data_IF_460549628744
#
_entry.id   IF_460549628744
#
_cell.length_a   1.000
_cell.length_b   1.000
_cell.length_c   1.000
_cell.angle_alpha   90.00
_cell.angle_beta   90.00
_cell.angle_gamma   90.00
#
_symmetry.space_group_name_H-M   'P 1'
#
loop_
_entity.id
_entity.type
_entity.pdbx_description
1 polymer ?
#
# COMPACT_ATOMS: atom_id res chain seq x y z
N UNK A 1 4.05 0.08 -24.07
CA UNK A 1 3.26 0.58 -22.90
C UNK A 1 2.71 -0.75 -22.11
N UNK A 2 3.16 -1.10 -20.76
CA UNK A 2 2.87 -1.76 -20.31
C UNK A 2 1.49 -1.78 -19.40
N UNK A 3 0.76 -2.94 -20.22
CA UNK A 3 -0.86 -2.50 -19.79
C UNK A 3 -1.48 -2.71 -18.07
N UNK A 4 -0.33 -3.05 -17.52
CA UNK A 4 -0.71 -3.13 -15.93
C UNK A 4 0.41 -2.55 -15.00
N UNK A 5 0.77 -1.49 -14.99
CA UNK A 5 1.71 -0.74 -14.08
C UNK A 5 1.24 -0.45 -13.14
N UNK A 6 1.50 -1.14 -11.89
CA UNK A 6 1.04 -0.86 -10.17
C UNK A 6 1.64 0.47 -10.08
N UNK A 7 0.84 0.98 -8.93
CA UNK A 7 1.31 2.47 -7.97
C UNK A 7 0.87 2.03 -7.12
N UNK A 8 1.24 3.02 -5.97
CA UNK A 8 1.37 3.73 -4.56
C UNK A 8 -0.26 3.41 -4.43
N UNK A 9 -1.65 4.25 -5.37
CA UNK A 9 -2.82 3.83 -4.61
C UNK A 9 -3.14 2.35 -4.99
N UNK A 10 -2.84 1.48 -5.75
CA UNK A 10 -2.98 0.57 -6.15
C UNK A 10 -3.08 -0.31 -4.92
N UNK A 11 -1.21 -0.98 -4.44
CA UNK A 11 -1.03 -1.11 -3.34
C UNK A 11 -1.75 -1.00 -1.83
N UNK A 12 -2.20 0.53 -1.67
CA UNK A 12 -2.71 1.00 -0.51
C UNK A 12 -4.15 0.41 -0.54
N UNK A 13 -5.04 0.57 -1.85
CA UNK A 13 -6.23 -0.15 -2.15
C UNK A 13 -5.96 -1.67 -1.86
N UNK A 14 -5.43 -2.43 -2.18
CA UNK A 14 -5.05 -4.18 -1.69
C UNK A 14 -4.92 -4.00 -0.50
N UNK A 15 -4.20 -3.25 0.26
CA UNK A 15 -3.97 -3.63 1.67
C UNK A 15 -5.18 -3.47 2.47
N UNK A 16 -5.90 -2.32 2.25
CA UNK A 16 -7.24 -1.83 2.73
C UNK A 16 -8.41 -3.07 2.80
N UNK A 17 -8.45 -3.30 1.25
CA UNK A 17 -9.40 -4.43 1.48
C UNK A 17 -8.74 -6.26 1.33
N UNK A 18 -7.77 -6.32 1.73
CA UNK A 18 -7.43 -7.48 2.40
C UNK A 18 -6.85 -7.60 3.93
N UNK A 19 -7.18 -6.29 4.68
CA UNK A 19 -6.79 -6.40 5.98
C UNK A 19 -7.83 -7.41 7.02
N UNK A 20 -7.64 -7.93 7.66
CA UNK A 20 -8.16 -8.67 8.89
C UNK A 20 -9.14 -7.51 9.85
N UNK A 21 -8.36 -6.20 10.07
CA UNK A 21 -9.29 -5.34 11.06
C UNK A 21 -9.61 -4.04 10.68
N UNK A 22 -10.58 -3.28 10.41
CA UNK A 22 -11.12 -2.07 9.98
C UNK A 22 -10.95 -1.29 11.39
N UNK A 23 -9.49 -0.70 11.51
CA UNK A 23 -8.88 0.08 12.22
C UNK A 23 -7.67 0.88 11.49
N UNK A 24 -7.16 1.11 10.51
CA UNK A 24 -6.26 1.62 9.48
C UNK A 24 -6.53 2.81 9.45
N UNK A 25 -5.76 3.50 9.76
CA UNK A 25 -5.09 4.89 9.84
C UNK A 25 -4.15 5.46 8.79
N UNK A 26 -4.36 6.86 8.65
CA UNK A 26 -3.65 7.25 6.99
C UNK A 26 -2.29 6.65 7.44
N UNK A 27 -1.62 6.89 8.78
CA UNK A 27 -0.11 6.63 9.20
C UNK A 27 0.14 5.28 8.93
N UNK A 28 -1.27 3.96 9.31
CA UNK A 28 -0.84 2.94 9.09
C UNK A 28 -0.60 2.45 7.59
N UNK A 29 -1.43 2.48 6.83
CA UNK A 29 -1.46 2.76 5.62
C UNK A 29 0.21 3.38 4.92
N UNK A 30 0.72 4.38 5.22
CA UNK A 30 1.77 5.11 4.58
C UNK A 30 3.00 3.99 4.90
N UNK A 31 3.01 3.75 6.13
CA UNK A 31 4.16 2.87 7.04
C UNK A 31 4.03 1.20 5.94
N UNK A 32 3.06 0.95 6.07
CA UNK A 32 2.56 -0.43 5.62
C UNK A 32 2.71 -0.43 3.67
N UNK A 33 2.70 0.69 3.43
CA UNK A 33 2.81 0.60 1.84
C UNK A 33 4.76 0.90 1.71
N UNK A 34 4.95 1.45 2.46
CA UNK A 34 6.40 1.57 2.60
C UNK A 34 7.42 0.70 2.40
N UNK A 35 6.60 -0.09 3.50
CA UNK A 35 7.17 -1.49 4.05
C UNK A 35 7.12 -2.36 2.91
N UNK A 36 5.88 -2.49 2.24
CA UNK A 36 5.73 -3.43 1.01
C UNK A 36 6.85 -3.24 0.07
N UNK A 37 6.73 -2.33 -0.46
CA UNK A 37 7.54 -1.79 -0.91
C UNK A 37 9.22 -2.06 -1.17
N UNK A 38 9.61 -1.57 0.44
CA UNK A 38 10.90 -1.77 0.83
C UNK A 38 11.24 -3.26 0.20
N UNK A 39 10.27 -4.71 1.11
CA UNK A 39 10.52 -5.88 1.15
C UNK A 39 10.58 -6.11 -0.34
N UNK A 40 9.88 -5.60 -1.60
CA UNK A 40 9.74 -6.36 -2.52
C UNK A 40 10.84 -6.00 -3.45
N UNK A 41 11.35 -4.80 -3.15
CA UNK A 41 12.74 -4.02 -3.49
C UNK A 41 14.07 -5.30 -3.40
N UNK A 42 13.96 -5.10 -2.00
CA UNK A 42 15.43 -6.02 -1.39
C UNK A 42 15.15 -7.31 -1.86
N UNK A 43 13.86 -7.82 -2.14
CA UNK A 43 13.75 -9.58 -2.79
C UNK A 43 13.86 -9.88 -3.90
N UNK A 44 13.70 -8.90 -4.99
CA UNK A 44 13.74 -8.89 -5.98
C UNK A 44 14.09 -8.15 -7.00
N UNK A 45 15.09 -6.89 -6.28
CA UNK A 45 16.29 -6.01 -7.01
C UNK A 45 15.69 -5.54 -7.79
N UNK A 46 14.46 -4.77 -7.81
CA UNK A 46 13.52 -3.92 -8.45
C UNK A 46 12.61 -3.61 -8.00
N UNK A 47 12.23 -2.22 -8.47
CA UNK A 47 11.41 -1.17 -7.84
C UNK A 47 10.06 -2.11 -8.22
N UNK A 48 8.98 -2.41 -7.11
CA UNK A 48 7.72 -2.43 -7.42
C UNK A 48 6.25 -1.77 -8.06
N UNK A 49 7.20 -0.05 -7.69
CA UNK A 49 6.13 1.28 -8.43
C UNK A 49 7.42 2.19 -7.84
N UNK A 50 6.90 3.53 -9.00
CA UNK A 50 7.86 4.82 -8.58
C UNK A 50 8.01 5.03 -7.09
N UNK A 51 8.46 5.17 -6.85
CA UNK A 51 9.16 5.94 -4.90
C UNK A 51 9.11 7.28 -5.05
N UNK A 52 8.14 7.86 -4.43
CA UNK A 52 7.73 9.14 -3.87
C UNK A 52 7.76 9.66 -2.56
N UNK A 53 8.15 8.64 -1.86
CA UNK A 53 7.87 8.65 -0.17
C UNK A 53 9.07 9.72 0.06
N UNK A 54 8.44 10.86 0.84
CA UNK A 54 9.63 11.78 1.86
C UNK A 54 9.85 10.99 3.27
N UNK A 55 10.84 11.59 3.72
CA UNK A 55 11.19 11.37 5.26
C UNK A 55 10.69 12.58 5.94
N UNK A 56 9.28 12.12 6.56
CA UNK A 56 8.77 13.48 7.27
C UNK A 56 9.11 12.94 8.85
N UNK A 57 8.38 13.63 10.01
CA UNK A 57 8.76 13.59 11.52
C UNK A 57 8.15 12.11 11.76
N UNK A 58 6.84 11.71 11.59
CA UNK A 58 5.94 10.63 11.58
C UNK A 58 6.59 9.47 10.58
N UNK A 59 7.86 9.50 10.12
CA UNK A 59 8.20 8.35 9.08
C UNK A 59 7.48 8.81 7.45
N UNK A 60 7.65 7.52 6.59
CA UNK A 60 7.89 8.26 5.51
C UNK A 60 6.19 8.11 4.95
N UNK A 61 6.10 9.27 3.96
CA UNK A 61 4.98 9.65 3.73
C UNK A 61 4.98 10.23 1.77
N UNK A 62 4.45 9.41 1.29
CA UNK A 62 4.21 10.07 0.14
C UNK A 62 2.81 10.94 0.01
N UNK A 63 3.39 12.23 -0.65
CA UNK A 63 1.88 12.77 -0.73
C UNK A 63 0.90 12.85 -1.44
N UNK A 64 1.09 11.81 -2.80
CA UNK A 64 0.57 11.36 -3.39
C UNK A 64 -0.84 10.80 -3.00
N UNK A 65 -0.28 9.49 -1.94
CA UNK A 65 -1.23 8.97 -1.51
C UNK A 65 -2.01 9.76 0.09
N UNK A 66 -1.12 10.47 0.69
CA UNK A 66 -1.79 11.37 1.73
C UNK A 66 -2.63 12.27 0.81
N UNK A 67 -2.98 12.96 0.07
CA UNK A 67 -3.76 13.64 -0.95
C UNK A 67 -5.10 12.46 -1.01
N UNK A 68 -4.77 11.68 -1.56
CA UNK A 68 -5.51 10.52 -1.53
C UNK A 68 -6.52 10.27 -0.58
N UNK A 69 -6.03 9.85 0.84
CA UNK A 69 -6.42 9.88 2.33
C UNK A 69 -7.24 10.67 2.53
N UNK A 70 -6.73 12.08 2.28
CA UNK A 70 -7.44 12.99 3.21
C UNK A 70 -9.38 13.37 3.08
N UNK A 71 -9.15 12.71 1.46
CA UNK A 71 -10.81 12.58 0.94
C UNK A 71 -11.64 11.52 1.61
N UNK A 72 -10.92 10.57 2.29
CA UNK A 72 -12.02 9.85 3.06
C UNK A 72 -11.73 9.96 4.61
N UNK A 73 -12.23 9.45 5.76
CA UNK A 73 -12.57 9.30 6.90
C UNK A 73 -11.28 9.13 7.98
N UNK A 74 -10.81 9.52 8.91
CA UNK A 74 -9.72 9.11 9.09
C UNK A 74 -9.57 7.71 9.86
N UNK A 75 -10.46 6.44 9.69
CA UNK A 75 -10.25 5.29 9.89
C UNK A 75 -10.99 5.12 8.66
N UNK A 76 -10.06 3.72 8.24
CA UNK A 76 -10.42 3.17 7.20
C UNK A 76 -10.55 1.54 6.70
N UNK A 77 -11.77 1.45 6.52
CA UNK A 77 -12.47 0.00 6.07
C UNK A 77 -12.43 -0.60 4.62
N UNK A 78 -12.70 -1.71 4.54
CA UNK A 78 -12.53 -2.45 3.35
C UNK A 78 -13.15 -1.84 1.97
N UNK A 79 -14.45 -1.00 2.20
CA UNK A 79 -14.93 -0.13 1.45
C UNK A 79 -13.87 0.49 0.59
N UNK A 80 -13.45 1.50 0.85
CA UNK A 80 -12.48 2.30 0.66
C UNK A 80 -11.59 1.72 -0.77
N UNK A 81 -11.45 2.59 -1.60
CA UNK A 81 -11.02 2.13 -3.08
C UNK A 81 -9.98 3.93 -3.41
N UNK A 82 -8.76 3.85 -3.11
CA UNK A 82 -7.99 4.96 -3.66
C UNK A 82 -7.67 4.87 -5.06
N UNK A 83 -7.25 3.91 -5.68
CA UNK A 83 -7.29 3.93 -6.92
C UNK A 83 -8.85 3.57 -7.86
N UNK A 84 -8.66 4.94 -8.70
CA UNK A 84 -9.81 4.57 -9.69
C UNK A 84 -10.14 3.62 -10.55
N UNK A 85 -8.70 3.19 -10.58
CA UNK A 85 -8.32 2.46 -11.67
C UNK A 85 -7.71 0.87 -10.98
N UNK A 86 -8.27 0.49 -9.66
CA UNK A 86 -7.73 -0.63 -9.31
C UNK A 86 -8.52 -1.75 -10.10
N UNK A 87 -7.20 -2.37 -10.39
CA UNK A 87 -7.49 -4.32 -10.75
C UNK A 87 -6.58 -5.19 -9.51
N UNK A 88 -7.20 -5.66 -9.29
CA UNK A 88 -6.31 -6.98 -8.42
C UNK A 88 -5.65 -8.07 -9.11
N UNK A 89 -6.12 -8.41 -10.48
CA UNK A 89 -5.24 -8.81 -11.58
C UNK A 89 -4.09 -7.76 -11.51
N UNK A 90 -3.84 -6.54 -11.48
CA UNK A 90 -2.45 -6.21 -11.66
C UNK A 90 -1.38 -6.89 -10.74
N UNK A 91 -1.73 -7.45 -10.13
CA UNK A 91 -0.96 -7.86 -8.51
C UNK A 91 -0.64 -9.68 -9.33
N UNK A 92 1.03 -9.77 -9.64
CA UNK A 92 1.48 -11.44 -9.66
C UNK A 92 1.28 -11.99 -8.18
N UNK A 93 1.40 -13.37 -8.70
CA UNK A 93 1.84 -13.87 -7.23
C UNK A 93 3.18 -13.60 -6.43
N UNK A 94 3.75 -12.87 -6.97
CA UNK A 94 5.36 -12.54 -6.76
C UNK A 94 4.52 -11.41 -5.30
N UNK A 95 3.84 -10.18 -6.29
CA UNK A 95 3.38 -9.14 -5.70
C UNK A 95 2.60 -9.71 -4.22
N UNK A 96 1.79 -11.10 -4.37
CA UNK A 96 0.66 -11.50 -3.39
C UNK A 96 1.63 -12.17 -2.68
N UNK A 97 2.65 -13.06 -2.94
CA UNK A 97 3.54 -13.55 -1.55
C UNK A 97 4.55 -12.73 -0.63
N UNK A 98 4.45 -11.53 -0.90
CA UNK A 98 5.10 -10.52 0.14
C UNK A 98 4.63 -10.27 1.27
N UNK A 99 5.05 -10.96 2.53
CA UNK A 99 4.61 -11.14 3.85
C UNK A 99 3.97 -10.37 4.55
N UNK A 100 4.53 -8.79 4.19
CA UNK A 100 3.49 -7.51 4.16
C UNK A 100 2.01 -7.78 3.80
N UNK A 101 1.94 -8.12 2.61
CA UNK A 101 0.31 -8.60 2.23
C UNK A 101 -0.25 -9.67 2.96
N UNK A 102 0.36 -10.68 3.28
CA UNK A 102 -0.12 -11.84 4.00
C UNK A 102 -0.01 -11.84 5.21
N UNK A 103 1.01 -11.08 5.99
CA UNK A 103 1.11 -11.03 7.11
C UNK A 103 1.00 -9.68 8.12
N UNK A 104 0.35 -9.26 7.86
CA UNK A 104 -0.37 -8.12 8.41
C UNK A 104 -0.99 -8.04 10.18
N UNK A 105 -1.06 -9.51 10.12
CA UNK A 105 -1.30 -10.01 11.56
C UNK A 105 0.01 -10.31 12.59
N UNK A 106 0.93 -9.96 12.56
CA UNK A 106 1.96 -10.25 13.07
C UNK A 106 2.86 -9.03 13.58
N UNK A 107 3.07 -7.93 12.57
CA UNK A 107 3.78 -6.90 12.98
C UNK A 107 2.88 -5.52 13.90
N UNK A 108 1.82 -5.52 13.76
CA UNK A 108 0.68 -4.66 14.71
C UNK A 108 0.40 -5.17 16.31
N UNK A 109 0.81 -6.33 16.98
CA UNK A 109 0.90 -6.50 18.30
C UNK A 109 1.88 -6.01 19.19
#
# INVERSE_FOLDING_TARGET
MQPNKIDILDVATYLVKHQNKDDFTRMKIQKLVFLTYCKYLLKYNIPMFENDFEAWEEGPISLPLYLEQIKYPTKFDKTITFSQKYDENKFTKEHIQNDSMKHINNWMN
#
